data_IF_337794666594
#
_entry.id   IF_337794666594
#
_cell.length_a   1.000
_cell.length_b   1.000
_cell.length_c   1.000
_cell.angle_alpha   90.00
_cell.angle_beta   90.00
_cell.angle_gamma   90.00
#
_symmetry.space_group_name_H-M   'P 1'
#
loop_
_entity.id
_entity.type
_entity.pdbx_description
1 polymer ?
#
# COMPACT_ATOMS: atom_id res chain seq x y z
N UNK A 1 30.71 3.51 -41.53
CA UNK A 1 29.52 3.57 -41.04
C UNK A 1 29.47 2.11 -40.18
N UNK A 2 30.24 2.71 -38.50
CA UNK A 2 30.00 2.48 -37.25
C UNK A 2 28.92 2.09 -36.47
N UNK A 3 28.00 1.42 -36.74
CA UNK A 3 26.76 1.07 -35.12
C UNK A 3 27.92 0.76 -34.18
N UNK A 4 27.06 1.74 -33.10
CA UNK A 4 27.34 2.07 -31.93
C UNK A 4 26.82 0.62 -31.50
N UNK A 5 27.01 0.13 -30.22
CA UNK A 5 25.92 -0.75 -29.16
C UNK A 5 25.29 -0.21 -28.27
N UNK A 6 24.29 -0.73 -28.86
CA UNK A 6 22.97 -0.06 -27.95
C UNK A 6 23.21 -1.24 -26.88
N UNK A 7 23.36 -0.04 -25.30
CA UNK A 7 23.64 -0.80 -24.04
C UNK A 7 22.41 -1.05 -23.60
N UNK A 8 21.98 -2.47 -23.36
CA UNK A 8 21.21 -3.01 -22.57
C UNK A 8 20.86 -2.92 -21.48
N UNK A 9 19.92 -2.01 -20.58
CA UNK A 9 19.38 -2.01 -19.19
C UNK A 9 19.89 -2.92 -18.29
N UNK A 10 21.21 -2.68 -18.20
CA UNK A 10 21.45 -3.72 -16.61
C UNK A 10 20.72 -3.89 -15.88
N UNK A 11 19.90 -5.08 -15.89
CA UNK A 11 19.19 -4.98 -14.78
C UNK A 11 20.07 -5.79 -13.59
N UNK A 12 20.30 -4.66 -12.53
CA UNK A 12 21.23 -4.78 -11.54
C UNK A 12 20.48 -5.40 -10.33
N UNK A 13 19.57 -6.58 -10.77
CA UNK A 13 18.97 -7.61 -9.88
C UNK A 13 19.68 -9.08 -10.27
N UNK A 14 19.34 -9.79 -9.03
CA UNK A 14 19.50 -11.67 -9.78
C UNK A 14 18.07 -12.17 -9.83
N UNK A 15 18.28 -12.12 -11.28
CA UNK A 15 16.86 -13.39 -11.69
C UNK A 15 16.17 -14.09 -11.06
N UNK A 16 16.70 -14.89 -10.58
CA UNK A 16 16.43 -15.90 -9.49
C UNK A 16 15.88 -15.73 -8.49
N UNK A 17 15.67 -14.35 -7.73
CA UNK A 17 15.02 -13.89 -6.58
C UNK A 17 14.05 -13.16 -7.34
N UNK A 18 14.14 -12.16 -8.12
CA UNK A 18 12.94 -11.68 -8.88
C UNK A 18 11.74 -12.52 -9.43
N UNK A 19 11.93 -13.43 -9.77
CA UNK A 19 11.38 -14.67 -10.28
C UNK A 19 10.68 -15.41 -8.99
N UNK A 20 11.43 -15.55 -7.74
CA UNK A 20 10.75 -16.30 -6.78
C UNK A 20 9.56 -14.85 -5.79
N UNK A 21 10.31 -13.83 -5.86
CA UNK A 21 9.27 -12.89 -5.46
C UNK A 21 7.97 -13.12 -6.15
N UNK A 22 7.70 -12.25 -7.88
CA UNK A 22 7.06 -12.69 -8.07
C UNK A 22 5.88 -13.86 -8.14
N UNK A 23 6.93 -15.31 -7.58
CA UNK A 23 5.78 -16.22 -7.68
C UNK A 23 4.89 -15.69 -6.16
N UNK A 24 5.51 -15.39 -5.12
CA UNK A 24 4.91 -15.17 -3.90
C UNK A 24 3.94 -13.98 -3.94
N UNK A 25 4.31 -12.94 -4.56
CA UNK A 25 3.32 -12.28 -5.34
C UNK A 25 1.96 -12.44 -5.84
N UNK A 26 2.37 -13.48 -6.89
CA UNK A 26 0.82 -14.06 -7.03
C UNK A 26 0.04 -14.86 -6.31
N UNK A 27 0.94 -15.53 -5.13
CA UNK A 27 0.00 -16.42 -4.35
C UNK A 27 -0.92 -15.63 -3.42
N UNK A 28 0.07 -14.16 -3.01
CA UNK A 28 -0.64 -13.36 -2.17
C UNK A 28 -1.45 -12.72 -2.62
N UNK A 29 -2.12 -12.48 -3.77
CA UNK A 29 -2.76 -11.85 -4.79
C UNK A 29 -3.99 -12.32 -4.20
N UNK A 30 -4.58 -13.58 -3.72
CA UNK A 30 -5.39 -14.45 -4.00
C UNK A 30 -5.99 -15.11 -2.38
N UNK A 31 -7.26 -14.55 -2.13
CA UNK A 31 -7.56 -15.59 -0.84
C UNK A 31 -7.89 -16.92 -1.02
N UNK A 32 -7.37 -17.72 -2.27
CA UNK A 32 -7.40 -19.10 -2.21
C UNK A 32 -6.32 -19.61 -2.52
N UNK A 33 -5.50 -20.94 -2.29
CA UNK A 33 -4.71 -21.54 -2.68
C UNK A 33 -4.66 -22.20 -4.56
N UNK A 34 -3.55 -21.39 -5.07
CA UNK A 34 -3.20 -21.67 -6.11
C UNK A 34 -3.04 -22.47 -7.01
N UNK A 35 -3.24 -23.27 -8.50
CA UNK A 35 -2.84 -24.51 -9.05
C UNK A 35 -1.61 -24.35 -9.17
N UNK A 36 -0.28 -24.80 -9.44
CA UNK A 36 0.83 -24.65 -10.59
C UNK A 36 0.16 -24.08 -12.33
N UNK A 37 -1.05 -24.46 -12.68
CA UNK A 37 -1.09 -23.90 -14.09
C UNK A 37 -1.66 -22.64 -13.83
N UNK A 38 -2.38 -22.23 -12.75
CA UNK A 38 -2.42 -20.60 -12.42
C UNK A 38 -1.70 -19.65 -12.27
N UNK A 39 -0.73 -20.42 -11.41
CA UNK A 39 0.78 -19.64 -11.55
C UNK A 39 1.53 -19.60 -12.72
N UNK A 40 1.67 -20.45 -13.55
CA UNK A 40 1.97 -20.60 -14.78
C UNK A 40 1.34 -19.22 -15.27
N UNK A 41 0.44 -19.25 -15.61
CA UNK A 41 -0.80 -18.14 -15.96
C UNK A 41 -0.45 -16.76 -15.88
N UNK A 42 -0.22 -16.76 -14.50
CA UNK A 42 0.06 -15.53 -13.55
C UNK A 42 0.71 -15.11 -13.80
N UNK A 43 2.55 -15.23 -13.83
CA UNK A 43 3.54 -15.35 -13.67
C UNK A 43 4.53 -14.89 -15.23
N UNK A 44 3.50 -16.23 -15.96
CA UNK A 44 3.99 -16.47 -17.68
C UNK A 44 5.43 -17.31 -17.60
N UNK A 45 6.51 -17.76 -16.12
CA UNK A 45 7.29 -18.77 -15.96
C UNK A 45 6.48 -19.88 -16.75
N UNK A 46 7.37 -21.20 -17.02
CA UNK A 46 7.45 -22.31 -17.21
C UNK A 46 7.21 -23.02 -15.90
N UNK A 47 6.45 -24.24 -15.91
CA UNK A 47 6.00 -25.35 -14.79
C UNK A 47 7.38 -25.96 -14.18
N UNK A 48 8.68 -26.02 -14.96
CA UNK A 48 9.59 -26.64 -14.51
C UNK A 48 10.28 -25.63 -13.63
N UNK A 49 10.31 -24.26 -14.01
CA UNK A 49 10.94 -23.36 -13.48
C UNK A 49 10.36 -22.86 -12.20
N UNK A 50 9.16 -22.85 -12.40
CA UNK A 50 8.16 -23.01 -10.59
C UNK A 50 8.79 -24.05 -9.90
N UNK A 51 8.48 -25.09 -10.44
CA UNK A 51 8.76 -26.12 -9.51
C UNK A 51 10.60 -25.86 -8.75
N UNK A 52 11.15 -25.66 -9.53
CA UNK A 52 12.34 -25.49 -8.91
C UNK A 52 12.58 -24.45 -7.62
N UNK A 53 11.78 -23.24 -8.31
CA UNK A 53 12.00 -21.94 -7.11
C UNK A 53 10.93 -22.11 -5.81
N UNK A 54 9.82 -22.84 -6.48
CA UNK A 54 8.96 -23.23 -5.50
C UNK A 54 9.59 -23.97 -4.04
N UNK A 55 10.59 -25.12 -4.38
CA UNK A 55 11.09 -25.73 -3.73
C UNK A 55 11.84 -25.45 -2.78
N UNK A 56 12.17 -24.20 -3.29
CA UNK A 56 13.62 -22.99 -2.53
C UNK A 56 12.57 -22.35 -1.73
N UNK A 57 11.49 -21.88 -2.26
CA UNK A 57 10.50 -21.27 -0.85
C UNK A 57 9.66 -22.36 -0.05
N UNK A 58 9.24 -23.37 -0.14
CA UNK A 58 9.05 -24.20 0.33
C UNK A 58 10.10 -24.53 1.80
N UNK A 59 11.79 -24.85 1.60
CA UNK A 59 12.49 -24.53 2.35
C UNK A 59 12.32 -24.02 3.41
N UNK A 60 12.15 -22.95 3.48
CA UNK A 60 12.13 -21.45 4.30
C UNK A 60 10.27 -21.57 4.48
N UNK A 61 9.71 -22.27 4.25
CA UNK A 61 8.26 -22.36 4.66
C UNK A 61 7.37 -20.99 3.85
N UNK A 62 7.52 -20.31 3.32
CA UNK A 62 7.48 -18.96 2.29
C UNK A 62 6.44 -19.33 1.92
N UNK A 63 6.76 -20.78 1.03
CA UNK A 63 5.15 -21.14 0.63
C UNK A 63 5.17 -22.84 0.95
N UNK A 64 3.99 -23.19 1.06
CA UNK A 64 3.26 -24.56 1.36
C UNK A 64 2.72 -24.84 0.39
N UNK A 65 2.84 -26.22 0.01
CA UNK A 65 1.77 -26.85 -0.60
C UNK A 65 0.57 -27.80 -0.03
N UNK A 66 -0.49 -27.36 -0.30
CA UNK A 66 -1.58 -28.07 0.36
C UNK A 66 -1.93 -29.85 -0.06
N UNK A 67 -2.89 -30.25 0.57
CA UNK A 67 -3.28 -31.67 0.44
C UNK A 67 -3.82 -32.29 -1.22
N UNK A 68 -4.70 -30.97 -1.55
CA UNK A 68 -4.71 -30.59 -3.15
C UNK A 68 -4.08 -30.27 -3.77
N UNK A 69 -2.77 -29.88 -3.48
CA UNK A 69 -1.59 -30.12 -4.73
C UNK A 69 -1.41 -28.51 -4.93
N UNK A 70 -2.47 -27.76 -4.73
CA UNK A 70 -2.10 -26.40 -4.44
C UNK A 70 -1.58 -25.64 -3.63
N UNK A 71 -0.82 -24.13 -3.85
CA UNK A 71 0.49 -23.42 -3.27
C UNK A 71 -0.14 -22.48 -2.71
N UNK A 72 -0.02 -22.31 -1.36
CA UNK A 72 -0.27 -20.90 -0.28
C UNK A 72 0.75 -20.10 0.23
N UNK A 73 0.41 -18.90 0.60
CA UNK A 73 1.63 -18.36 1.49
C UNK A 73 1.51 -19.47 3.01
N UNK A 74 2.89 -19.81 3.45
CA UNK A 74 3.53 -20.41 4.34
C UNK A 74 3.81 -19.18 6.03
N UNK A 75 3.96 -20.25 7.12
CA UNK A 75 4.37 -19.16 8.31
C UNK A 75 5.10 -18.50 8.16
N UNK A 76 5.84 -17.80 7.50
CA UNK A 76 6.84 -17.54 7.19
C UNK A 76 6.41 -16.18 7.08
N UNK A 77 5.73 -15.88 5.95
CA UNK A 77 5.06 -14.62 5.86
C UNK A 77 4.53 -14.11 6.47
N UNK A 78 4.01 -14.71 7.85
CA UNK A 78 3.18 -14.42 8.67
C UNK A 78 4.62 -13.67 9.68
N UNK A 79 5.63 -14.51 10.19
CA UNK A 79 6.75 -14.33 10.92
C UNK A 79 7.20 -12.60 10.44
N UNK A 80 7.39 -12.30 8.88
CA UNK A 80 7.80 -11.18 8.23
C UNK A 80 6.45 -10.08 8.48
N UNK A 81 5.80 -10.50 8.26
CA UNK A 81 4.45 -9.19 8.90
C UNK A 81 4.82 -8.86 10.45
N UNK A 82 4.74 -10.01 10.91
CA UNK A 82 4.89 -9.40 12.29
C UNK A 82 6.53 -8.83 12.75
N UNK A 83 7.02 -8.81 11.86
CA UNK A 83 8.37 -8.24 12.37
C UNK A 83 8.47 -6.93 11.60
N UNK A 84 8.04 -6.63 10.94
CA UNK A 84 7.74 -5.64 9.98
C UNK A 84 6.68 -4.62 11.22
N UNK A 85 5.47 -5.20 11.48
CA UNK A 85 4.32 -4.72 12.48
C UNK A 85 5.50 -4.12 13.64
N UNK A 86 6.42 -4.53 14.36
CA UNK A 86 6.89 -4.17 15.52
C UNK A 86 7.86 -2.81 15.37
N UNK A 87 8.13 -3.12 13.94
CA UNK A 87 9.59 -2.01 13.71
C UNK A 87 8.65 -0.88 13.65
N UNK A 88 7.84 -0.54 13.02
CA UNK A 88 6.90 0.49 12.63
C UNK A 88 5.85 1.26 13.72
N UNK A 89 5.18 -0.12 14.78
CA UNK A 89 4.66 -0.21 15.50
C UNK A 89 3.04 0.74 14.75
N UNK A 90 2.68 0.37 13.64
CA UNK A 90 1.41 1.26 12.76
C UNK A 90 0.54 0.90 13.29
N UNK A 91 0.14 -0.51 13.63
CA UNK A 91 -1.24 -1.06 14.00
C UNK A 91 -1.48 -0.13 15.61
N UNK A 92 -0.44 -0.15 16.51
CA UNK A 92 -0.67 0.43 17.52
C UNK A 92 -0.95 1.95 17.33
N UNK A 93 -0.24 2.57 16.45
CA UNK A 93 -0.09 3.93 16.61
C UNK A 93 -1.48 4.54 15.46
N UNK A 94 -1.28 3.93 14.32
CA UNK A 94 -2.38 4.52 13.30
C UNK A 94 -3.81 3.88 13.46
N UNK A 95 -3.65 2.19 13.72
CA UNK A 95 -5.38 1.81 13.57
C UNK A 95 -6.52 2.47 14.64
N UNK A 96 -6.33 2.83 15.61
CA UNK A 96 -7.08 3.06 16.79
C UNK A 96 -7.52 4.46 15.36
N UNK A 97 -6.81 5.21 15.43
CA UNK A 97 -7.18 6.51 14.41
C UNK A 97 -8.05 6.60 13.71
N UNK A 98 -7.91 5.55 12.46
CA UNK A 98 -8.42 5.32 11.29
C UNK A 98 -10.28 4.61 12.20
N UNK A 99 -10.06 3.89 13.13
CA UNK A 99 -10.99 3.87 13.51
C UNK A 99 -11.91 5.09 14.20
N UNK A 100 -11.28 6.25 14.68
CA UNK A 100 -12.29 7.15 15.36
C UNK A 100 -12.54 8.26 14.13
N UNK A 101 -11.51 8.11 12.79
CA UNK A 101 -12.25 8.67 12.26
C UNK A 101 -13.91 8.31 11.20
N UNK A 102 -13.89 6.99 11.03
CA UNK A 102 -15.00 5.75 10.58
C UNK A 102 -16.28 6.24 11.67
N UNK A 103 -16.13 6.16 12.78
CA UNK A 103 -16.90 6.81 13.62
C UNK A 103 -17.45 8.35 14.00
N UNK A 104 -16.66 8.69 13.26
CA UNK A 104 -16.95 10.33 13.17
C UNK A 104 -17.78 10.50 11.51
N UNK A 105 -18.16 9.09 11.07
CA UNK A 105 -18.93 9.28 9.92
C UNK A 105 -18.15 9.55 8.67
N UNK A 106 -16.78 9.16 8.89
CA UNK A 106 -16.17 8.17 6.96
C UNK A 106 -16.59 7.43 6.35
N UNK A 107 -16.59 7.41 4.77
CA UNK A 107 -17.16 5.97 4.77
C UNK A 107 -16.01 4.75 5.15
N UNK A 108 -14.70 5.13 4.39
CA UNK A 108 -13.62 3.70 4.96
C UNK A 108 -12.10 5.36 5.24
N UNK A 109 -11.71 4.27 6.14
CA UNK A 109 -10.10 4.86 6.48
C UNK A 109 -9.15 4.03 6.27
N UNK A 110 -8.01 4.97 5.47
CA UNK A 110 -7.54 3.46 5.35
C UNK A 110 -5.46 4.61 5.59
N UNK A 111 -4.68 3.34 5.70
CA UNK A 111 -2.92 3.98 5.65
C UNK A 111 -2.22 3.15 4.58
N UNK A 112 -1.59 4.32 4.16
CA UNK A 112 -0.78 3.52 2.42
C UNK A 112 0.40 3.98 2.46
N UNK A 113 1.53 3.35 2.49
CA UNK A 113 2.93 3.45 2.32
C UNK A 113 3.08 3.18 0.84
N UNK A 114 4.67 3.71 0.82
CA UNK A 114 5.19 4.04 -0.67
C UNK A 114 5.60 1.79 -0.91
N UNK A 115 5.89 1.38 -1.87
CA UNK A 115 5.57 0.11 -1.90
C UNK A 115 7.21 -0.03 -3.53
N UNK A 116 6.43 0.83 -4.71
CA UNK A 116 7.70 0.69 -5.78
C UNK A 116 7.55 2.02 -6.47
N UNK A 117 8.46 1.95 -7.29
CA UNK A 117 8.24 3.41 -8.38
C UNK A 117 6.98 3.56 -9.37
N UNK A 118 6.05 2.42 -8.91
CA UNK A 118 4.69 1.88 -9.67
C UNK A 118 3.62 2.09 -8.82
N UNK A 119 3.84 1.40 -7.42
CA UNK A 119 2.49 1.16 -6.35
C UNK A 119 2.89 1.86 -4.78
N UNK A 120 1.81 1.97 -4.60
CA UNK A 120 1.98 1.64 -2.92
C UNK A 120 0.63 0.41 -2.56
N UNK A 121 1.16 -0.15 -1.21
CA UNK A 121 0.23 -0.83 -0.43
C UNK A 121 -0.66 -0.22 0.59
N UNK A 122 -1.84 -1.04 0.95
CA UNK A 122 -2.57 -0.87 1.92
C UNK A 122 -2.32 -1.32 2.81
N UNK A 123 -1.94 -0.99 3.93
CA UNK A 123 -1.10 -1.84 5.18
C UNK A 123 -2.00 -1.86 6.31
N UNK A 124 -3.25 -0.57 6.50
CA UNK A 124 -4.09 -0.44 7.47
C UNK A 124 -5.33 -0.30 6.66
N UNK A 125 -6.60 -0.65 7.26
CA UNK A 125 -7.63 -0.25 6.46
C UNK A 125 -9.47 -0.23 7.90
N UNK A 126 -9.94 0.90 7.56
CA UNK A 126 -11.38 0.65 8.47
C UNK A 126 -12.36 1.04 7.83
N UNK A 127 -13.43 0.40 7.62
CA UNK A 127 -14.95 0.71 7.17
C UNK A 127 -15.79 0.35 7.55
N UNK A 128 -16.82 1.62 7.10
CA UNK A 128 -18.13 1.98 7.68
C UNK A 128 -18.81 0.21 7.33
N UNK A 129 -20.18 0.66 7.77
CA UNK A 129 -21.02 -0.14 7.59
C UNK A 129 -22.13 -0.05 6.62
N UNK A 130 -21.28 0.87 5.63
CA UNK A 130 -22.06 1.36 4.29
C UNK A 130 -21.85 -0.03 3.05
N UNK A 131 -22.76 0.11 2.45
CA UNK A 131 -22.34 -1.09 1.29
C UNK A 131 -21.46 -0.17 0.29
N UNK A 132 -21.99 0.79 -0.05
CA UNK A 132 -21.19 1.57 -1.65
C UNK A 132 -19.49 1.86 -1.03
N UNK A 133 -18.20 0.91 -0.60
CA UNK A 133 -17.21 1.38 -0.18
C UNK A 133 -16.70 0.55 -1.54
N UNK A 134 -15.03 1.51 -1.63
CA UNK A 134 -14.50 1.21 -2.46
C UNK A 134 -13.66 -0.39 -2.65
N UNK A 135 -13.27 -1.56 -3.34
CA UNK A 135 -12.95 -2.52 -2.79
C UNK A 135 -11.48 -2.75 -2.32
N UNK A 136 -10.87 -1.68 -2.02
CA UNK A 136 -9.39 -2.01 -0.99
C UNK A 136 -9.25 -2.90 0.15
N UNK A 137 -8.42 -3.30 0.13
CA UNK A 137 -8.14 -4.48 0.91
C UNK A 137 -6.62 -4.18 1.66
N UNK A 138 -6.36 -4.49 2.94
CA UNK A 138 -5.52 -4.66 3.56
C UNK A 138 -4.46 -5.29 2.54
N UNK A 139 -3.22 -5.22 2.57
CA UNK A 139 -2.08 -5.55 1.22
C UNK A 139 -2.25 -5.16 0.07
N UNK A 140 -3.52 -4.73 -0.54
CA UNK A 140 -3.56 -4.69 -1.88
C UNK A 140 -2.84 -3.20 -2.52
N UNK A 141 -1.93 -3.85 -3.24
CA UNK A 141 -1.06 -3.06 -4.69
C UNK A 141 -1.92 -2.17 -5.44
N UNK A 142 -1.86 -0.85 -5.43
CA UNK A 142 -2.43 0.40 -5.90
C UNK A 142 -1.43 0.99 -6.76
N UNK A 143 -2.24 1.44 -7.93
CA UNK A 143 -1.46 2.95 -8.54
C UNK A 143 -0.63 3.78 -7.83
N UNK A 144 0.58 4.34 -8.21
CA UNK A 144 1.13 5.48 -7.15
C UNK A 144 0.83 6.71 -8.14
N UNK A 145 0.79 7.03 -9.00
CA UNK A 145 0.24 7.73 -10.38
C UNK A 145 -1.62 8.01 -9.76
N UNK A 146 -1.80 7.85 -9.06
CA UNK A 146 -3.60 7.93 -9.16
C UNK A 146 -4.22 8.19 -7.95
N UNK A 147 -5.04 8.68 -7.28
CA UNK A 147 -5.53 9.01 -6.29
C UNK A 147 -4.88 9.47 -5.12
N UNK A 148 -5.62 10.63 -4.19
CA UNK A 148 -4.76 11.52 -3.09
C UNK A 148 -3.93 10.94 -2.43
N UNK A 149 -3.24 9.27 -1.75
CA UNK A 149 -2.80 9.08 -1.25
C UNK A 149 -1.29 8.80 -2.33
N UNK A 150 -1.97 8.36 -3.65
CA UNK A 150 -0.89 8.03 -4.55
C UNK A 150 -0.10 9.17 -4.70
N UNK A 151 -0.87 10.22 -5.22
CA UNK A 151 0.07 11.40 -5.68
C UNK A 151 0.86 12.33 -4.44
N UNK A 152 -0.13 12.01 -3.19
CA UNK A 152 0.84 12.44 -1.80
C UNK A 152 2.39 11.67 -2.11
N UNK A 153 2.03 10.51 -1.63
CA UNK A 153 3.95 9.87 -1.52
C UNK A 153 4.17 9.97 -2.96
N UNK A 154 3.66 10.59 -4.34
CA UNK A 154 4.64 10.60 -5.10
C UNK A 154 5.50 11.65 -4.89
N UNK A 155 4.89 12.94 -4.69
CA UNK A 155 5.05 14.17 -3.96
C UNK A 155 5.90 14.07 -3.06
N UNK A 156 5.98 13.43 -1.93
CA UNK A 156 7.19 13.51 -0.64
C UNK A 156 8.28 12.60 -1.06
N UNK A 157 8.11 11.53 -1.34
CA UNK A 157 9.31 10.70 -1.58
C UNK A 157 10.20 10.39 -3.48
N UNK A 158 9.03 10.26 -4.03
CA UNK A 158 9.72 10.25 -5.17
C UNK A 158 10.15 11.70 -6.38
N UNK A 159 9.27 12.85 -5.77
CA UNK A 159 9.49 14.12 -6.37
C UNK A 159 10.44 15.27 -5.37
N UNK A 160 10.47 14.55 -4.24
CA UNK A 160 10.67 15.85 -3.04
C UNK A 160 10.25 16.81 -3.01
N UNK A 161 8.62 17.01 -3.51
CA UNK A 161 8.06 18.01 -3.52
C UNK A 161 7.08 18.25 -3.18
N UNK A 162 6.61 18.52 -1.85
CA UNK A 162 6.07 18.65 -0.80
C UNK A 162 4.98 19.59 -1.38
N UNK A 163 3.91 19.45 -1.02
CA UNK A 163 2.59 20.41 -1.63
C UNK A 163 2.98 21.36 -0.35
N UNK A 164 3.19 22.97 -1.46
CA UNK A 164 2.81 24.14 -0.44
C UNK A 164 1.76 24.46 0.23
N UNK A 165 1.32 23.78 0.73
CA UNK A 165 0.09 24.46 1.50
C UNK A 165 -0.51 24.29 3.14
N UNK A 166 -1.23 24.77 3.65
CA UNK A 166 -1.30 25.23 4.52
C UNK A 166 -2.54 23.82 4.64
N UNK A 167 -2.46 22.74 5.22
CA UNK A 167 -3.15 21.75 5.30
C UNK A 167 -2.96 20.08 5.41
N UNK A 168 -1.84 20.46 3.89
CA UNK A 168 -1.02 19.00 3.72
C UNK A 168 -2.15 17.68 3.19
N UNK A 169 -3.65 18.41 2.76
CA UNK A 169 -4.44 17.43 2.56
C UNK A 169 -4.67 17.77 1.14
N UNK A 170 -3.89 16.68 -0.09
CA UNK A 170 -4.57 16.35 -0.99
C UNK A 170 -5.91 15.50 -1.17
N UNK A 171 -6.48 16.06 -2.53
CA UNK A 171 -7.97 15.53 -3.03
C UNK A 171 -7.96 15.02 -4.34
N UNK A 172 -8.82 14.03 -4.47
CA UNK A 172 -8.68 13.05 -5.85
C UNK A 172 -10.37 12.87 -5.92
N UNK A 173 -10.66 13.56 -7.26
CA UNK A 173 -11.85 13.21 -7.83
C UNK A 173 -12.16 11.61 -8.71
N UNK A 174 -12.57 10.51 -8.77
CA UNK A 174 -12.78 9.50 -9.54
C UNK A 174 -11.16 9.21 -10.62
N UNK A 175 -10.09 9.91 -9.57
CA UNK A 175 -8.80 9.23 -10.48
C UNK A 175 -8.39 7.85 -10.70
N UNK A 176 -8.68 7.31 -9.81
CA UNK A 176 -8.14 5.76 -9.80
C UNK A 176 -9.84 4.81 -10.12
N UNK A 177 -10.65 5.18 -9.41
CA UNK A 177 -12.12 5.19 -9.90
C UNK A 177 -13.47 5.94 -9.85
N UNK A 178 -13.90 6.03 -11.18
CA UNK A 178 -14.57 6.79 -11.67
C UNK A 178 -15.50 7.20 -10.33
N UNK A 179 -16.12 6.49 -9.73
CA UNK A 179 -16.91 6.38 -9.07
C UNK A 179 -16.68 6.52 -7.53
N UNK A 180 -15.11 7.06 -7.14
CA UNK A 180 -14.65 7.53 -5.90
C UNK A 180 -14.20 8.60 -5.59
N UNK A 181 -14.07 9.25 -4.35
CA UNK A 181 -13.43 10.06 -4.27
C UNK A 181 -12.40 9.94 -3.28
N UNK A 182 -11.09 10.86 -2.63
CA UNK A 182 -10.82 10.82 -1.38
C UNK A 182 -9.57 11.59 -0.84
N UNK A 183 -9.84 12.00 0.26
CA UNK A 183 -8.53 12.92 0.74
C UNK A 183 -7.94 12.45 1.26
N UNK A 184 -6.68 12.73 1.50
CA UNK A 184 -5.31 12.01 1.83
C UNK A 184 -4.75 13.54 3.00
N UNK A 185 -3.96 12.84 3.64
CA UNK A 185 -2.64 13.77 4.40
C UNK A 185 -1.71 13.03 4.81
N UNK A 186 -0.38 13.34 4.78
CA UNK A 186 0.83 12.75 5.22
C UNK A 186 1.23 12.06 6.94
N UNK A 187 1.89 11.55 7.15
CA UNK A 187 2.24 11.05 8.35
C UNK A 187 3.68 10.99 8.13
N UNK A 188 4.61 11.47 8.99
CA UNK A 188 5.81 11.09 9.10
C UNK A 188 6.97 10.61 10.11
N UNK A 189 8.02 10.35 10.08
CA UNK A 189 8.72 9.14 11.29
C UNK A 189 9.34 9.92 11.72
N UNK A 190 9.98 9.33 12.92
CA UNK A 190 11.17 10.18 14.21
C UNK A 190 12.23 10.92 13.19
N UNK A 191 12.60 10.68 11.92
CA UNK A 191 13.90 11.34 10.97
C UNK A 191 12.78 11.92 10.31
N UNK A 192 11.65 12.69 10.20
CA UNK A 192 11.37 13.59 9.66
C UNK A 192 10.69 12.89 8.11
N UNK A 193 11.16 11.91 7.49
CA UNK A 193 10.60 11.58 6.60
C UNK A 193 9.06 11.23 6.26
N UNK A 194 8.32 11.07 5.16
CA UNK A 194 7.19 10.14 4.99
C UNK A 194 7.02 8.85 5.38
N UNK A 195 6.58 8.58 6.23
CA UNK A 195 6.09 7.27 6.08
C UNK A 195 5.10 6.44 5.12
N UNK A 196 4.37 7.26 5.19
CA UNK A 196 3.03 6.80 4.15
C UNK A 196 2.03 7.93 4.73
N UNK A 197 0.57 7.61 4.21
CA UNK A 197 -0.49 8.94 4.13
C UNK A 197 -1.73 7.99 4.66
N UNK A 198 -2.56 8.64 5.79
CA UNK A 198 -3.83 8.45 6.23
C UNK A 198 -4.21 8.89 4.88
N UNK A 199 -5.31 8.39 4.64
CA UNK A 199 -6.18 8.48 3.41
C UNK A 199 -8.07 7.95 3.55
N UNK A 200 -8.88 9.13 3.73
CA UNK A 200 -10.30 8.75 3.79
C UNK A 200 -10.98 8.67 2.16
N UNK A 201 -11.95 7.97 1.72
CA UNK A 201 -12.15 7.19 0.79
C UNK A 201 -13.63 7.38 0.97
N UNK A 202 -14.45 6.96 -0.75
CA UNK A 202 -16.01 6.85 -0.93
C UNK A 202 -16.21 7.27 -1.80
N UNK A 203 -17.65 6.87 -1.74
CA UNK A 203 -18.44 7.39 -3.19
C UNK A 203 -18.17 8.84 -3.58
N UNK A 204 -17.95 9.58 -4.69
CA UNK A 204 -17.99 10.47 -5.18
C UNK A 204 -19.12 11.39 -4.79
N UNK A 205 -20.19 11.18 -4.50
CA UNK A 205 -21.17 11.95 -4.59
C UNK A 205 -21.57 12.60 -3.53
N UNK A 206 -20.92 11.90 -2.18
CA UNK A 206 -20.47 12.12 -0.50
C UNK A 206 -19.75 13.31 -0.58
N UNK A 207 -18.73 13.93 -1.97
CA UNK A 207 -17.59 14.40 -1.71
C UNK A 207 -18.04 16.14 -2.00
N UNK A 208 -19.11 16.35 -1.51
CA UNK A 208 -19.30 18.11 -1.74
C UNK A 208 -18.18 18.81 -0.81
N UNK A 209 -18.25 20.06 -1.52
CA UNK A 209 -16.84 21.24 -1.12
C UNK A 209 -17.05 21.51 0.42
N UNK A 210 -18.43 21.36 1.69
CA UNK A 210 -18.20 21.37 3.11
C UNK A 210 -17.99 19.75 3.23
N UNK A 211 -17.93 18.72 3.03
CA UNK A 211 -17.72 17.28 3.33
C UNK A 211 -16.27 17.42 3.26
N UNK A 212 -15.31 17.64 1.83
CA UNK A 212 -14.09 17.56 1.66
C UNK A 212 -13.12 18.75 2.65
N UNK A 213 -14.15 19.95 3.03
CA UNK A 213 -13.50 20.45 4.47
C UNK A 213 -13.51 19.76 5.34
N UNK A 214 -14.51 19.14 6.13
CA UNK A 214 -14.51 18.28 7.02
C UNK A 214 -13.46 17.37 7.02
N UNK A 215 -13.42 16.75 6.16
CA UNK A 215 -12.55 15.39 5.68
C UNK A 215 -11.25 16.07 5.36
N UNK A 216 -11.02 16.74 5.18
CA UNK A 216 -9.50 17.55 4.99
C UNK A 216 -8.99 17.91 6.55
N UNK A 217 -10.08 18.45 7.34
CA UNK A 217 -9.77 18.71 8.58
C UNK A 217 -9.45 17.49 9.53
N UNK A 218 -10.49 16.31 9.57
CA UNK A 218 -10.37 15.08 10.26
C UNK A 218 -9.13 14.51 9.43
N UNK A 219 -8.82 14.24 8.43
CA UNK A 219 -8.05 13.46 8.09
C UNK A 219 -6.34 14.39 8.54
N UNK A 220 -6.34 15.01 8.28
CA UNK A 220 -5.36 16.52 9.03
C UNK A 220 -4.82 16.29 10.59
N UNK A 221 -6.03 16.18 11.10
CA UNK A 221 -5.73 15.45 12.80
C UNK A 221 -5.58 14.48 13.15
N UNK A 222 -5.72 13.15 12.34
CA UNK A 222 -5.18 12.21 12.50
C UNK A 222 -4.06 11.61 11.74
N UNK A 223 -3.65 12.48 10.85
CA UNK A 223 -2.73 12.59 10.75
C UNK A 223 -1.25 13.33 11.96
N UNK A 224 -1.77 14.26 11.97
CA UNK A 224 -0.85 14.65 12.87
C UNK A 224 -0.79 14.19 14.10
N UNK A 225 -1.56 13.02 14.67
CA UNK A 225 -1.78 12.09 15.94
C UNK A 225 -1.10 11.11 15.92
N UNK A 226 -1.19 10.81 14.46
CA UNK A 226 -0.61 9.06 13.94
C UNK A 226 1.18 9.80 14.04
N UNK A 227 1.52 10.92 13.54
CA UNK A 227 2.97 11.28 13.13
C UNK A 227 3.79 11.42 14.94
N UNK A 228 3.07 12.21 15.66
CA UNK A 228 3.37 12.64 16.96
C UNK A 228 3.22 10.71 17.52
N UNK A 229 2.82 10.07 17.53
CA UNK A 229 2.51 8.59 18.01
C UNK A 229 3.71 7.90 17.22
N UNK A 230 3.93 7.74 16.60
CA UNK A 230 5.61 7.35 15.93
C UNK A 230 6.71 8.13 15.80
N UNK A 231 6.35 9.24 17.10
CA UNK A 231 7.53 10.07 17.01
C UNK A 231 8.36 10.72 15.96
N UNK A 232 7.37 10.93 14.81
CA UNK A 232 7.42 12.17 14.11
C UNK A 232 6.95 13.65 14.59
N UNK A 233 7.62 14.75 13.44
CA UNK A 233 6.89 16.04 13.74
C UNK A 233 5.82 16.82 12.79
N UNK A 234 4.99 16.95 12.99
CA UNK A 234 4.17 17.53 12.04
C UNK A 234 4.47 19.00 11.68
N UNK A 235 4.27 19.02 10.57
CA UNK A 235 4.53 20.10 10.10
C UNK A 235 3.93 21.56 10.66
N UNK A 236 4.28 22.49 11.04
CA UNK A 236 2.93 23.73 11.15
C UNK A 236 2.53 23.68 12.66
N UNK A 237 2.93 22.53 13.73
CA UNK A 237 2.76 22.59 15.03
C UNK A 237 3.73 23.37 15.80
N UNK A 238 3.45 23.90 16.68
CA UNK A 238 4.06 24.59 17.50
C UNK A 238 5.09 24.48 18.28
N UNK A 239 6.04 24.45 18.04
CA UNK A 239 7.35 23.72 19.15
C UNK A 239 6.78 24.05 20.72
#
# INVERSE_FOLDING_TARGET
MSRSPQSEPSSDGVAAVERALAIVDAIAQRTDAISLADLSRATGFYKSTLLRLIASLEKSALVVRRADGRYALGPYAHRLGRAYEATYRLTEAVQPLLRQLVDQGTESASFHAYHDAQSRVCLLRVDSHHSTLDRIRVGDLLPLDKGAAGRLLTAYLVKHQPPAQAGLALISMGERDPNCAAVACPVFGPDGEMCGAISLSGPKERFTPAAIKKMSQLAGAAAAAATQALGGRWPGGKA
#
